data_IF_440678622229
#
_entry.id   IF_440678622229
#
_cell.length_a   1.000
_cell.length_b   1.000
_cell.length_c   1.000
_cell.angle_alpha   90.00
_cell.angle_beta   90.00
_cell.angle_gamma   90.00
#
_symmetry.space_group_name_H-M   'P 1'
#
loop_
_entity.id
_entity.type
_entity.pdbx_description
1 polymer ?
#
# COMPACT_ATOMS: atom_id res chain seq x y z
N UNK A 1 -32.86 -30.04 6.26
CA UNK A 1 -31.73 -30.33 6.06
C UNK A 1 -31.32 -28.93 6.51
N UNK A 2 -30.98 -28.31 7.23
CA UNK A 2 -30.55 -26.21 7.81
C UNK A 2 -28.88 -26.91 6.90
N UNK A 3 -28.33 -26.05 5.77
CA UNK A 3 -27.13 -25.55 6.11
C UNK A 3 -26.56 -25.14 7.12
N UNK A 4 -25.28 -25.03 7.44
CA UNK A 4 -24.65 -23.95 8.36
C UNK A 4 -24.38 -22.99 7.59
N UNK A 5 -24.30 -21.93 7.97
CA UNK A 5 -23.76 -20.79 7.83
C UNK A 5 -22.27 -20.95 8.61
N UNK A 6 -21.08 -20.36 7.95
CA UNK A 6 -20.02 -20.86 8.20
C UNK A 6 -19.77 -18.98 9.62
N UNK A 7 -19.80 -19.50 10.44
CA UNK A 7 -19.10 -18.62 10.98
C UNK A 7 -17.24 -18.81 11.23
N UNK A 8 -16.79 -18.05 10.33
CA UNK A 8 -15.40 -17.97 10.14
C UNK A 8 -14.18 -17.39 9.51
N UNK A 9 -14.56 -16.11 9.59
CA UNK A 9 -13.34 -15.48 8.76
C UNK A 9 -13.26 -13.88 9.32
N UNK A 10 -14.12 -13.08 9.49
CA UNK A 10 -14.95 -11.59 10.00
C UNK A 10 -13.82 -11.75 11.59
N UNK A 11 -13.75 -12.71 12.18
CA UNK A 11 -12.76 -12.46 13.51
C UNK A 11 -11.24 -12.92 13.39
N UNK A 12 -11.11 -13.64 12.03
CA UNK A 12 -9.56 -13.89 11.67
C UNK A 12 -9.02 -12.30 11.08
N UNK A 13 -9.61 -11.81 10.25
CA UNK A 13 -9.71 -10.44 9.92
C UNK A 13 -8.93 -9.06 11.03
N UNK A 14 -10.13 -9.91 12.00
CA UNK A 14 -9.69 -8.96 13.54
C UNK A 14 -8.16 -8.84 13.67
N UNK A 15 -7.59 -9.82 13.50
CA UNK A 15 -6.86 -10.18 14.73
C UNK A 15 -5.46 -9.77 13.42
N UNK A 16 -5.94 -10.38 12.02
CA UNK A 16 -4.70 -9.84 11.04
C UNK A 16 -4.44 -8.30 11.13
N UNK A 17 -5.85 -7.23 11.14
CA UNK A 17 -5.81 -5.96 11.27
C UNK A 17 -4.44 -5.50 12.28
N UNK A 18 -4.89 -5.99 13.53
CA UNK A 18 -4.23 -5.95 14.73
C UNK A 18 -2.72 -6.17 14.61
N UNK A 19 -2.23 -6.71 13.80
CA UNK A 19 -0.83 -7.25 13.53
C UNK A 19 0.19 -6.52 12.33
N UNK A 20 1.44 -7.03 12.04
CA UNK A 20 1.46 -6.27 10.92
C UNK A 20 1.73 -7.21 9.63
N UNK A 21 1.15 -6.65 8.76
CA UNK A 21 0.43 -7.47 7.66
C UNK A 21 1.67 -7.63 6.39
N UNK A 22 2.30 -6.14 5.93
CA UNK A 22 3.44 -6.79 4.89
C UNK A 22 4.54 -7.35 4.99
N UNK A 23 4.90 -8.20 4.23
CA UNK A 23 5.74 -8.90 3.79
C UNK A 23 6.86 -8.39 3.44
N UNK A 24 7.40 -7.40 2.92
CA UNK A 24 8.14 -6.64 2.16
C UNK A 24 8.63 -4.98 2.53
N UNK A 25 9.36 -4.52 3.12
CA UNK A 25 8.97 -2.75 2.94
C UNK A 25 10.63 -2.57 2.77
N UNK A 26 10.63 -1.36 1.75
CA UNK A 26 11.53 -0.76 1.36
C UNK A 26 11.77 0.53 1.28
N UNK A 27 12.82 1.60 0.87
CA UNK A 27 12.66 2.79 1.32
C UNK A 27 13.17 3.47 -0.76
N UNK A 28 12.30 4.10 -1.31
CA UNK A 28 12.83 4.66 -2.27
C UNK A 28 12.94 6.15 -2.37
N UNK A 29 14.29 6.01 -2.64
CA UNK A 29 15.23 7.35 -2.74
C UNK A 29 14.89 7.76 -4.24
N UNK A 30 14.42 9.17 -4.14
CA UNK A 30 13.77 9.95 -5.40
C UNK A 30 14.97 10.87 -5.63
N UNK A 31 14.56 11.41 -7.06
CA UNK A 31 15.40 12.22 -8.17
C UNK A 31 16.11 13.58 -6.90
N UNK A 32 15.25 13.65 -6.26
CA UNK A 32 15.61 15.52 -5.27
C UNK A 32 16.37 14.82 -4.54
N UNK A 33 16.83 13.44 -3.93
CA UNK A 33 17.57 13.24 -2.57
C UNK A 33 16.81 12.93 -1.22
N UNK A 34 15.28 12.71 -1.63
CA UNK A 34 14.10 12.74 -0.48
C UNK A 34 14.03 11.12 -0.46
N UNK A 35 13.53 10.72 0.32
CA UNK A 35 12.95 9.71 0.40
C UNK A 35 11.65 9.27 1.03
N UNK A 36 10.99 8.29 0.35
CA UNK A 36 9.20 7.54 0.46
C UNK A 36 9.35 6.27 1.07
N UNK A 37 8.58 5.30 1.42
CA UNK A 37 8.46 3.72 1.63
C UNK A 37 7.40 3.38 0.75
N UNK A 38 7.39 2.35 1.00
CA UNK A 38 6.73 1.38 0.06
C UNK A 38 6.63 0.25 0.85
N UNK A 39 5.54 -0.30 1.45
CA UNK A 39 5.25 -1.76 2.11
C UNK A 39 4.37 -2.47 0.92
N UNK A 40 4.69 -3.41 1.14
CA UNK A 40 4.32 -4.47 0.13
C UNK A 40 3.50 -5.71 0.78
N UNK A 41 2.04 -6.05 0.28
CA UNK A 41 1.67 -7.34 0.43
C UNK A 41 1.49 -7.82 -0.80
N UNK A 42 1.86 -9.06 -1.10
CA UNK A 42 2.10 -9.90 -2.11
C UNK A 42 1.97 -11.43 -1.73
N UNK A 43 1.46 -12.04 -0.84
CA UNK A 43 1.78 -13.59 0.15
C UNK A 43 0.10 -13.64 -1.03
N UNK A 44 0.16 -15.29 -1.49
CA UNK A 44 -0.91 -16.23 -2.49
C UNK A 44 -1.15 -15.18 -3.62
N UNK A 45 -0.32 -14.34 -4.10
CA UNK A 45 -0.24 -13.36 -5.54
C UNK A 45 0.13 -14.06 -6.86
N UNK A 46 -0.92 -14.68 -7.94
CA UNK A 46 0.48 -14.92 -9.02
C UNK A 46 1.19 -14.11 -9.44
N UNK A 47 1.83 -14.42 -10.44
CA UNK A 47 3.04 -13.60 -11.00
C UNK A 47 2.53 -12.77 -11.83
N UNK A 48 1.43 -13.08 -12.62
CA UNK A 48 1.07 -12.00 -13.45
C UNK A 48 -0.42 -10.97 -12.74
N UNK A 49 -0.65 -10.98 -11.25
CA UNK A 49 -1.36 -10.67 -10.72
C UNK A 49 -1.20 -8.89 -10.83
N UNK A 50 -2.31 -8.44 -10.51
CA UNK A 50 -2.18 -6.60 -10.96
C UNK A 50 -2.05 -5.85 -9.68
N UNK A 51 -1.00 -4.91 -9.97
CA UNK A 51 -0.70 -4.13 -8.29
C UNK A 51 -1.77 -2.51 -8.54
N UNK A 52 -2.02 -2.73 -7.47
CA UNK A 52 -2.64 -1.48 -7.25
C UNK A 52 -1.71 -0.25 -5.71
N UNK A 53 -1.38 0.94 -5.87
CA UNK A 53 -0.91 1.43 -5.00
C UNK A 53 -2.06 2.07 -4.34
N UNK A 54 -1.62 1.39 -3.04
CA UNK A 54 -2.71 2.59 -2.17
C UNK A 54 -1.82 4.10 -1.85
N UNK A 55 -2.70 5.21 -2.26
CA UNK A 55 -2.17 6.17 -1.57
C UNK A 55 -2.91 6.82 -0.24
N UNK A 56 -2.41 6.95 0.88
CA UNK A 56 -3.42 6.97 2.33
C UNK A 56 -4.04 8.85 2.37
N UNK A 57 -4.48 8.65 3.11
CA UNK A 57 -4.52 10.64 2.86
C UNK A 57 -3.87 10.87 3.95
N UNK A 58 -4.21 12.43 4.33
CA UNK A 58 -3.29 13.50 4.58
C UNK A 58 -2.63 12.65 6.30
N UNK A 59 -1.98 12.39 6.58
CA UNK A 59 -0.73 11.96 7.72
C UNK A 59 -0.87 10.56 8.11
N UNK A 60 -2.11 9.90 6.74
CA UNK A 60 -1.83 8.07 6.38
C UNK A 60 -0.80 7.29 6.05
N UNK A 61 -0.66 6.32 6.72
CA UNK A 61 0.56 5.38 6.45
C UNK A 61 0.17 4.13 6.67
N UNK A 62 0.95 2.72 6.15
CA UNK A 62 0.87 1.36 5.77
C UNK A 62 -0.01 1.01 7.39
N UNK A 63 0.38 1.47 8.26
CA UNK A 63 -0.10 1.16 9.81
C UNK A 63 -1.93 1.66 10.34
N UNK A 64 -2.25 2.44 9.45
CA UNK A 64 -3.68 2.73 9.68
C UNK A 64 -4.33 1.56 9.65
N UNK A 65 -5.73 1.54 10.36
CA UNK A 65 -6.70 0.37 10.45
C UNK A 65 -6.99 0.35 8.95
N UNK A 66 -7.83 1.30 8.26
CA UNK A 66 -8.11 1.57 7.05
C UNK A 66 -7.45 0.88 5.63
N UNK A 67 -5.91 1.52 6.09
CA UNK A 67 -5.22 0.87 4.73
C UNK A 67 -5.15 -0.36 5.40
N UNK A 68 -4.62 -0.98 6.02
CA UNK A 68 -4.91 -2.62 6.35
C UNK A 68 -5.89 -3.40 6.08
N UNK A 69 -7.09 -2.71 6.57
CA UNK A 69 -8.41 -3.40 5.71
C UNK A 69 -8.28 -3.47 4.45
N UNK A 70 -7.98 -2.71 3.92
CA UNK A 70 -8.25 -2.35 2.23
C UNK A 70 -7.32 -3.07 1.51
N UNK A 71 -6.14 -3.51 2.31
CA UNK A 71 -4.88 -4.04 1.74
C UNK A 71 -5.61 -5.21 2.08
N UNK A 72 -5.94 -5.77 3.16
CA UNK A 72 -6.39 -7.46 3.23
C UNK A 72 -6.99 -7.85 2.08
N UNK A 73 -8.30 -7.08 2.02
CA UNK A 73 -9.34 -7.06 1.52
C UNK A 73 -8.84 -7.61 -0.29
N UNK A 74 -8.31 -6.75 -0.54
CA UNK A 74 -7.42 -6.91 -2.18
C UNK A 74 -6.86 -7.68 -2.25
N UNK A 75 -5.65 -8.51 -1.43
CA UNK A 75 -5.05 -9.55 -1.37
C UNK A 75 -5.58 -10.55 -1.41
N UNK A 76 -6.87 -10.71 -0.19
CA UNK A 76 -7.56 -11.86 -1.00
C UNK A 76 -8.19 -12.32 -1.97
N UNK A 77 -8.03 -11.03 -2.47
CA UNK A 77 -9.12 -11.48 -4.49
C UNK A 77 -7.43 -11.51 -5.08
N UNK A 78 -6.51 -11.92 -4.65
CA UNK A 78 -5.22 -12.08 -5.45
C UNK A 78 -4.70 -10.54 -6.39
N UNK A 79 -4.94 -9.65 -5.66
CA UNK A 79 -4.26 -8.51 -5.96
C UNK A 79 -2.80 -8.31 -5.42
N UNK A 80 -1.74 -7.70 -5.93
CA UNK A 80 -0.61 -7.01 -5.16
C UNK A 80 -1.16 -5.60 -4.85
N UNK A 81 -0.49 -5.68 -3.10
CA UNK A 81 -0.61 -3.89 -2.68
C UNK A 81 0.77 -3.33 -2.40
N UNK A 82 0.69 -2.39 -2.75
CA UNK A 82 1.61 -1.23 -2.14
C UNK A 82 1.46 -0.26 -1.43
N UNK A 83 1.99 -0.06 -0.15
CA UNK A 83 1.24 1.03 0.53
C UNK A 83 2.39 2.12 0.23
N UNK A 84 1.91 3.38 -0.65
CA UNK A 84 3.03 4.95 -0.38
C UNK A 84 2.63 5.38 0.84
N UNK A 85 3.83 5.33 1.77
CA UNK A 85 4.25 5.83 2.31
C UNK A 85 5.02 7.20 2.19
N UNK A 86 4.07 8.79 2.31
CA UNK A 86 4.91 10.09 2.02
C UNK A 86 5.80 10.16 2.83
N UNK A 87 7.08 10.86 2.32
CA UNK A 87 8.64 11.79 2.94
C UNK A 87 7.83 12.46 4.87
N UNK A 88 8.73 11.42 5.69
CA UNK A 88 8.69 11.36 6.61
C UNK A 88 7.39 11.12 7.72
N UNK A 89 6.34 9.86 6.85
CA UNK A 89 5.53 9.19 7.44
C UNK A 89 6.35 7.64 7.63
N UNK A 90 5.28 6.37 7.92
CA UNK A 90 5.35 5.60 7.93
C UNK A 90 7.05 4.91 8.54
N UNK A 91 7.50 6.23 9.55
CA UNK A 91 8.62 5.51 10.38
C UNK A 91 9.87 6.50 9.70
N UNK A 92 9.65 6.84 8.53
CA UNK A 92 10.84 7.32 7.67
C UNK A 92 11.11 9.17 8.38
N UNK A 93 12.63 9.35 7.98
CA UNK A 93 13.04 10.51 8.19
C UNK A 93 12.90 11.47 6.82
N UNK A 94 12.42 12.83 7.50
CA UNK A 94 12.34 13.83 6.71
C UNK A 94 13.85 14.22 6.41
N UNK A 95 14.05 13.75 4.95
CA UNK A 95 15.42 14.62 4.51
C UNK A 95 15.48 15.64 3.65
N UNK A 96 14.75 16.19 3.32
CA UNK A 96 14.20 16.92 2.41
C UNK A 96 13.07 18.00 2.68
N UNK A 97 13.37 19.55 2.94
CA UNK A 97 11.71 20.41 2.83
C UNK A 97 10.62 20.17 2.23
N UNK A 98 10.65 19.11 2.03
CA UNK A 98 9.53 18.85 1.25
C UNK A 98 8.67 17.56 1.92
N UNK A 99 7.19 18.37 1.91
CA UNK A 99 6.33 16.77 2.61
C UNK A 99 4.79 16.90 1.67
N UNK A 100 4.24 15.64 1.80
CA UNK A 100 2.81 15.38 0.84
C UNK A 100 2.43 16.92 0.66
N UNK A 101 1.77 16.95 -0.80
CA UNK A 101 1.35 17.65 -0.83
C UNK A 101 0.12 17.75 -1.91
N UNK A 102 -0.91 17.79 -1.69
CA UNK A 102 -2.03 17.43 -3.15
C UNK A 102 -2.03 17.82 -4.39
N UNK A 103 -1.53 18.77 -4.40
CA UNK A 103 -1.47 19.48 -5.94
C UNK A 103 0.20 18.76 -6.42
N UNK A 104 0.88 17.80 -5.74
CA UNK A 104 2.19 17.54 -6.36
C UNK A 104 2.03 15.96 -6.62
N UNK A 105 2.20 15.62 -7.77
CA UNK A 105 2.26 13.99 -8.25
C UNK A 105 3.80 13.58 -8.26
N UNK A 106 4.61 14.33 -8.09
CA UNK A 106 5.93 14.31 -8.40
C UNK A 106 6.66 12.86 -7.71
N UNK A 107 6.82 12.57 -6.48
CA UNK A 107 7.39 11.65 -5.42
C UNK A 107 6.12 10.17 -6.40
N UNK A 108 4.85 10.59 -6.78
CA UNK A 108 4.25 9.53 -6.95
C UNK A 108 4.43 9.16 -8.47
N UNK A 109 4.98 9.79 -9.05
CA UNK A 109 5.24 9.76 -10.88
C UNK A 109 6.84 8.91 -10.68
N UNK A 110 7.58 9.21 -9.54
CA UNK A 110 8.50 8.43 -9.56
C UNK A 110 8.53 6.76 -8.75
N UNK A 111 7.31 6.77 -8.00
CA UNK A 111 7.27 5.71 -7.20
C UNK A 111 6.42 4.74 -8.42
N UNK A 112 5.45 5.25 -9.71
CA UNK A 112 5.09 4.44 -10.69
C UNK A 112 5.89 4.03 -11.85
N UNK A 113 6.90 4.89 -11.74
CA UNK A 113 8.22 3.91 -12.71
C UNK A 113 8.98 3.11 -11.68
N UNK A 114 9.29 3.12 -10.14
CA UNK A 114 9.52 2.32 -9.46
C UNK A 114 8.43 0.74 -9.77
N UNK A 115 7.74 0.74 -9.02
CA UNK A 115 6.60 -0.42 -8.88
C UNK A 115 6.68 -0.56 -10.24
N UNK A 116 6.15 -0.28 -11.57
CA UNK A 116 6.41 -0.93 -12.62
C UNK A 116 7.51 -1.55 -13.27
N UNK A 117 8.75 -1.00 -13.02
CA UNK A 117 9.96 -1.59 -13.65
C UNK A 117 9.43 -2.67 -12.47
N UNK A 118 9.31 -3.09 -11.02
CA UNK A 118 9.65 -4.39 -10.25
C UNK A 118 8.79 -5.21 -10.82
N UNK A 119 7.48 -4.57 -11.60
CA UNK A 119 6.79 -5.45 -12.10
C UNK A 119 6.12 -5.42 -13.46
N UNK A 120 7.45 -6.13 -14.16
CA UNK A 120 6.88 -5.84 -15.86
C UNK A 120 5.70 -7.03 -16.34
N UNK A 121 4.96 -5.98 -17.09
CA UNK A 121 3.66 -6.64 -18.13
C UNK A 121 2.73 -6.85 -17.16
N UNK A 122 2.89 -6.58 -15.71
CA UNK A 122 1.35 -6.52 -15.38
C UNK A 122 0.48 -4.87 -15.40
N UNK A 123 -1.25 -5.20 -14.70
CA UNK A 123 -1.89 -4.27 -14.90
C UNK A 123 -2.12 -3.37 -13.44
N UNK A 124 -1.04 -2.18 -13.22
CA UNK A 124 -0.66 -1.26 -12.29
C UNK A 124 -2.42 -0.13 -12.09
N UNK A 125 -2.75 -0.09 -11.11
CA UNK A 125 -3.55 0.86 -10.78
C UNK A 125 -3.46 1.70 -9.52
N UNK A 126 -4.27 2.43 -8.76
CA UNK A 126 -3.76 3.55 -7.92
C UNK A 126 -5.73 3.70 -7.05
N UNK A 127 -5.29 3.96 -5.62
CA UNK A 127 -6.39 3.94 -4.70
C UNK A 127 -6.33 5.09 -4.05
N UNK A 128 -6.42 6.05 -3.91
CA UNK A 128 -6.72 7.37 -3.01
C UNK A 128 -7.83 7.34 -2.47
N UNK A 129 -7.22 7.35 -1.13
CA UNK A 129 -8.31 7.78 0.36
C UNK A 129 -8.33 8.91 0.63
N UNK A 130 -9.19 9.84 0.89
CA UNK A 130 -9.67 11.26 1.11
C UNK A 130 -8.41 12.16 0.64
N UNK A 131 -7.47 12.89 0.87
CA UNK A 131 -6.24 13.67 0.58
C UNK A 131 -5.15 12.77 -0.78
N UNK A 132 -5.64 11.83 -0.20
CA UNK A 132 -4.57 10.67 -1.12
C UNK A 132 -5.49 10.52 -2.96
N UNK A 133 -6.29 10.72 -2.82
CA UNK A 133 -6.89 10.51 -4.01
C UNK A 133 -6.77 12.10 -4.88
#
# INVERSE_FOLDING_TARGET
MAGRMGKGRQGELYLEVANCIFCDSEILRLSDGGEVGLDWLEDNCSSDAPVIIILPGLTGASQAEYVKCLTLAANQIGIRIVVFNNRGLGGLILKTPRIYCAANSEDLEEVIKHVHSRNPNVKIGAIGISMGG
#
